data_IF_386250952089
#
_entry.id   IF_386250952089
#
_cell.length_a   1.000
_cell.length_b   1.000
_cell.length_c   1.000
_cell.angle_alpha   90.00
_cell.angle_beta   90.00
_cell.angle_gamma   90.00
#
_symmetry.space_group_name_H-M   'P 1'
#
loop_
_entity.id
_entity.type
_entity.pdbx_description
1 polymer ?
#
# COMPACT_ATOMS: atom_id res chain seq x y z
N UNK A 1 -16.54 27.32 9.17
CA UNK A 1 -16.31 26.61 7.94
C UNK A 1 -15.15 25.39 8.33
N UNK A 2 -15.39 24.40 7.78
CA UNK A 2 -14.50 23.32 8.21
C UNK A 2 -12.78 22.87 7.51
N UNK A 3 -12.02 22.85 9.06
CA UNK A 3 -11.01 23.07 8.83
C UNK A 3 -10.14 21.85 8.11
N UNK A 4 -10.72 20.52 8.06
CA UNK A 4 -9.77 20.22 7.05
C UNK A 4 -10.33 19.78 5.91
N UNK A 5 -11.24 20.46 5.20
CA UNK A 5 -11.43 20.56 3.55
C UNK A 5 -10.89 20.12 2.90
N UNK A 6 -9.33 20.80 2.76
CA UNK A 6 -8.22 20.64 1.42
C UNK A 6 -7.42 19.48 1.97
N UNK A 7 -7.91 18.61 3.07
CA UNK A 7 -6.85 17.27 2.98
C UNK A 7 -8.28 15.81 3.09
N UNK A 8 -9.12 16.50 3.86
CA UNK A 8 -10.16 15.36 4.25
C UNK A 8 -10.85 14.38 2.61
N UNK A 9 -11.52 13.40 2.58
CA UNK A 9 -11.51 12.74 1.88
C UNK A 9 -13.38 13.35 1.29
N UNK A 10 -14.33 13.07 0.57
CA UNK A 10 -15.75 13.51 0.13
C UNK A 10 -16.63 13.47 1.50
N UNK A 11 -17.21 13.62 1.78
CA UNK A 11 -18.94 13.53 2.97
C UNK A 11 -19.81 13.13 1.78
N UNK A 12 -20.90 12.62 2.68
CA UNK A 12 -21.69 11.90 1.43
C UNK A 12 -22.71 12.98 0.48
N UNK A 13 -22.65 14.14 1.18
CA UNK A 13 -23.66 15.51 0.54
C UNK A 13 -22.49 15.93 -1.16
N UNK A 14 -21.64 15.60 -0.62
CA UNK A 14 -20.41 15.92 -2.11
C UNK A 14 -20.21 14.68 -2.73
N UNK A 15 -20.72 13.45 -2.75
CA UNK A 15 -19.95 12.43 -3.71
C UNK A 15 -21.09 12.57 -4.99
N UNK A 16 -22.11 12.97 -4.81
CA UNK A 16 -22.73 12.69 -6.64
C UNK A 16 -22.87 14.01 -7.18
N UNK A 17 -22.67 15.27 -6.60
CA UNK A 17 -21.88 16.00 -7.69
C UNK A 17 -20.53 15.82 -8.37
N UNK A 18 -19.39 15.14 -7.89
CA UNK A 18 -18.54 15.09 -7.55
C UNK A 18 -18.47 13.74 -9.00
N UNK A 19 -18.91 12.70 -8.48
CA UNK A 19 -19.18 11.87 -9.79
C UNK A 19 -20.07 12.26 -11.01
N UNK A 20 -21.01 13.37 -10.98
CA UNK A 20 -21.50 14.00 -12.00
C UNK A 20 -20.38 14.51 -12.71
N UNK A 21 -19.39 15.43 -12.19
CA UNK A 21 -18.15 16.10 -12.82
C UNK A 21 -17.34 14.89 -13.36
N UNK A 22 -17.12 13.76 -12.71
CA UNK A 22 -15.94 13.27 -13.36
C UNK A 22 -16.56 12.38 -14.58
N UNK A 23 -17.80 12.34 -15.02
CA UNK A 23 -18.35 11.36 -15.82
C UNK A 23 -18.64 11.99 -17.00
N UNK A 24 -18.18 13.64 -16.83
CA UNK A 24 -17.96 14.41 -17.66
C UNK A 24 -16.75 14.76 -18.14
N UNK A 25 -15.95 14.18 -17.75
CA UNK A 25 -14.24 14.62 -17.86
C UNK A 25 -14.05 13.84 -19.09
N UNK A 26 -13.54 14.53 -19.95
CA UNK A 26 -12.82 14.14 -21.24
C UNK A 26 -11.68 12.93 -20.95
N UNK A 27 -11.07 13.65 -20.11
CA UNK A 27 -9.71 12.98 -19.62
C UNK A 27 -9.43 11.85 -18.89
N UNK A 28 -10.88 12.16 -18.06
CA UNK A 28 -10.84 10.51 -17.50
C UNK A 28 -11.66 9.85 -17.98
N UNK A 29 -12.60 9.63 -18.97
CA UNK A 29 -13.16 9.05 -20.01
C UNK A 29 -12.55 8.41 -20.79
N UNK A 30 -11.37 9.31 -21.18
CA UNK A 30 -10.49 7.88 -22.73
C UNK A 30 -9.35 7.68 -21.18
N UNK A 31 -8.87 7.78 -20.20
CA UNK A 31 -8.31 6.77 -18.88
C UNK A 31 -8.91 5.62 -19.16
N UNK A 32 -10.58 5.59 -18.70
CA UNK A 32 -11.16 4.22 -18.54
C UNK A 32 -11.02 3.20 -19.69
N UNK A 33 -11.21 4.23 -20.95
CA UNK A 33 -11.33 3.31 -22.35
C UNK A 33 -10.31 3.02 -22.80
N UNK A 34 -8.93 3.57 -22.34
CA UNK A 34 -7.67 3.10 -22.52
C UNK A 34 -7.07 1.44 -21.93
N UNK A 35 -7.62 2.18 -20.72
CA UNK A 35 -7.77 0.58 -19.54
C UNK A 35 -8.18 -0.56 -19.73
N UNK A 36 -9.51 -0.26 -20.01
CA UNK A 36 -10.22 -1.58 -20.73
C UNK A 36 -10.39 -2.10 -21.87
N UNK A 37 -9.76 -1.24 -23.01
CA UNK A 37 -9.57 -1.69 -24.14
C UNK A 37 -8.65 -0.72 -25.42
N UNK A 38 -7.31 -1.40 -24.53
CA UNK A 38 -6.22 0.09 -25.17
C UNK A 38 -6.13 0.01 -26.86
N UNK A 39 -6.59 -1.36 -27.57
CA UNK A 39 -6.38 -1.20 -29.32
C UNK A 39 -7.49 -0.62 -29.58
N UNK A 40 -8.75 -0.45 -29.03
CA UNK A 40 -9.51 -0.29 -29.58
C UNK A 40 -10.21 1.67 -29.23
N UNK A 41 -9.65 2.00 -28.15
CA UNK A 41 -9.08 3.29 -27.34
C UNK A 41 -8.28 3.97 -28.21
N UNK A 42 -7.39 3.13 -28.77
CA UNK A 42 -6.50 3.88 -29.94
C UNK A 42 -6.71 4.38 -31.21
N UNK A 43 -7.79 3.10 -31.90
CA UNK A 43 -8.17 3.46 -33.15
C UNK A 43 -9.49 3.80 -33.11
N UNK A 44 -10.50 4.39 -32.08
CA UNK A 44 -11.38 4.67 -32.12
C UNK A 44 -11.89 5.54 -30.68
N UNK A 45 -11.15 6.15 -30.18
CA UNK A 45 -10.69 7.51 -29.38
C UNK A 45 -12.35 8.15 -29.21
N UNK A 46 -13.53 8.94 -29.70
CA UNK A 46 -14.09 9.11 -29.69
C UNK A 46 -15.76 8.34 -29.41
N UNK A 47 -15.46 7.04 -29.88
CA UNK A 47 -16.44 6.20 -29.61
C UNK A 47 -16.25 5.55 -28.48
N UNK A 48 -15.08 5.64 -28.26
CA UNK A 48 -14.82 4.38 -26.25
C UNK A 48 -14.53 5.30 -25.89
N UNK A 49 -14.84 6.67 -25.67
CA UNK A 49 -14.99 7.39 -25.23
C UNK A 49 -16.65 7.71 -24.44
N UNK A 50 -17.49 7.78 -25.55
CA UNK A 50 -19.37 7.87 -25.63
C UNK A 50 -19.62 6.00 -24.89
N UNK A 51 -18.86 4.87 -25.30
CA UNK A 51 -19.19 3.82 -24.36
C UNK A 51 -18.66 3.88 -23.38
N UNK A 52 -17.25 4.41 -22.47
CA UNK A 52 -17.34 4.83 -21.32
C UNK A 52 -18.24 5.58 -20.32
N UNK A 53 -18.44 6.40 -21.12
CA UNK A 53 -19.62 7.57 -20.40
C UNK A 53 -20.44 6.91 -20.32
N UNK A 54 -21.22 5.82 -21.47
CA UNK A 54 -22.88 5.52 -20.91
C UNK A 54 -22.72 4.25 -19.98
N UNK A 55 -21.36 3.43 -20.11
CA UNK A 55 -21.23 2.44 -18.83
C UNK A 55 -20.79 3.12 -17.56
N UNK A 56 -20.34 3.97 -17.67
CA UNK A 56 -20.13 4.51 -16.02
C UNK A 56 -21.30 5.32 -15.39
N UNK A 57 -22.33 6.16 -16.40
CA UNK A 57 -23.75 6.47 -15.84
C UNK A 57 -24.31 5.76 -15.58
N UNK A 58 -24.60 4.49 -16.26
CA UNK A 58 -25.33 2.99 -15.87
C UNK A 58 -25.05 2.51 -14.50
N UNK A 59 -23.62 2.45 -14.47
CA UNK A 59 -22.95 1.43 -13.03
C UNK A 59 -23.31 2.61 -12.22
N UNK A 60 -22.85 4.11 -11.97
CA UNK A 60 -23.10 4.93 -10.74
C UNK A 60 -24.10 5.92 -10.91
N UNK A 61 -25.27 5.08 -11.20
CA UNK A 61 -26.34 5.65 -11.31
C UNK A 61 -27.33 5.75 -9.73
N UNK A 62 -27.19 5.13 -9.20
CA UNK A 62 -27.66 4.53 -7.89
C UNK A 62 -26.36 5.34 -6.50
N UNK A 63 -25.40 5.70 -7.25
CA UNK A 63 -24.23 6.35 -5.97
C UNK A 63 -24.72 7.92 -5.26
N UNK A 64 -24.92 8.00 -4.17
CA UNK A 64 -25.27 8.88 -3.44
C UNK A 64 -24.62 9.12 -2.13
N UNK A 65 -23.99 8.44 -1.89
CA UNK A 65 -23.35 8.84 -0.62
C UNK A 65 -21.99 7.99 -0.26
N UNK A 66 -21.46 8.16 0.39
CA UNK A 66 -20.28 7.69 0.62
C UNK A 66 -20.34 5.90 0.71
N UNK A 67 -21.67 5.36 1.26
CA UNK A 67 -21.40 3.86 1.09
C UNK A 67 -21.87 2.91 -0.30
N UNK A 68 -22.53 3.62 -0.72
CA UNK A 68 -22.58 3.27 -1.93
C UNK A 68 -22.38 3.36 -2.84
N UNK A 69 -21.01 4.17 -2.65
CA UNK A 69 -19.46 4.53 -3.69
C UNK A 69 -18.68 3.01 -3.59
N UNK A 70 -18.73 2.91 -1.87
CA UNK A 70 -17.74 1.31 -1.22
C UNK A 70 -18.34 0.13 -1.95
N UNK A 71 -19.64 0.19 -1.78
CA UNK A 71 -20.09 -1.06 -2.31
C UNK A 71 -19.93 -1.37 -4.08
N UNK A 72 -19.76 0.21 -4.90
CA UNK A 72 -19.47 -0.33 -6.33
C UNK A 72 -17.80 -0.74 -6.40
N UNK A 73 -16.82 0.14 -5.49
CA UNK A 73 -15.86 -0.09 -5.18
C UNK A 73 -15.46 -1.78 -4.72
N UNK A 74 -15.91 -2.47 -3.92
CA UNK A 74 -16.10 -3.70 -3.40
C UNK A 74 -16.18 -4.20 -4.83
N UNK A 75 -17.17 -3.99 -5.56
CA UNK A 75 -17.51 -5.03 -6.75
C UNK A 75 -16.49 -5.42 -7.89
N UNK A 76 -15.56 -3.98 -7.90
CA UNK A 76 -14.26 -4.13 -8.61
C UNK A 76 -13.01 -4.92 -7.98
N UNK A 77 -13.11 -4.23 -6.92
CA UNK A 77 -11.98 -5.13 -5.45
C UNK A 77 -12.17 -6.67 -5.71
N UNK A 78 -13.61 -7.28 -5.57
CA UNK A 78 -13.87 -8.63 -6.21
C UNK A 78 -13.18 -9.38 -7.24
N UNK A 79 -13.64 -8.75 -8.02
CA UNK A 79 -13.00 -9.50 -9.42
C UNK A 79 -11.33 -9.00 -9.67
N UNK A 80 -10.68 -8.18 -9.02
CA UNK A 80 -9.56 -7.93 -9.39
C UNK A 80 -8.42 -8.87 -8.50
N UNK A 81 -9.15 -9.05 -7.16
CA UNK A 81 -8.60 -10.36 -5.86
C UNK A 81 -8.69 -11.74 -7.23
N UNK A 82 -10.00 -12.13 -7.33
CA UNK A 82 -10.10 -13.24 -8.38
C UNK A 82 -8.96 -13.38 -9.53
N UNK A 83 -9.18 -11.77 -10.18
CA UNK A 83 -8.28 -12.24 -11.72
C UNK A 83 -6.77 -12.60 -11.14
N UNK A 84 -6.78 -11.79 -10.23
CA UNK A 84 -4.74 -11.35 -10.40
C UNK A 84 -4.56 -11.96 -8.55
N UNK A 85 -5.00 -12.88 -7.54
CA UNK A 85 -4.21 -13.62 -6.76
C UNK A 85 -4.76 -14.94 -6.91
N UNK A 86 -4.08 -16.17 -6.15
CA UNK A 86 -4.31 -17.09 -6.09
C UNK A 86 -5.44 -17.67 -4.82
N UNK A 87 -5.27 -16.78 -3.76
CA UNK A 87 -5.58 -16.79 -2.47
C UNK A 87 -5.34 -15.09 -2.16
N UNK A 88 -6.40 -14.96 -1.39
CA UNK A 88 -6.72 -13.67 -0.29
C UNK A 88 -7.10 -14.45 1.51
N UNK A 89 -5.89 -14.34 2.12
CA UNK A 89 -6.36 -14.89 3.32
C UNK A 89 -5.90 -13.60 4.81
N UNK A 90 -6.13 -13.88 5.86
CA UNK A 90 -6.12 -13.16 6.74
C UNK A 90 -5.70 -13.89 8.45
N UNK A 91 -5.40 -12.71 8.95
CA UNK A 91 -5.44 -13.33 10.36
C UNK A 91 -5.32 -12.11 11.47
N UNK A 92 -5.52 -12.31 13.07
CA UNK A 92 -5.36 -11.22 13.61
C UNK A 92 -6.35 -10.03 13.84
N UNK A 93 -7.50 -10.16 12.96
CA UNK A 93 -8.65 -9.30 12.79
C UNK A 93 -10.04 -9.24 14.05
N UNK A 94 -9.61 -10.65 14.59
CA UNK A 94 -10.51 -10.82 15.84
C UNK A 94 -9.80 -10.19 17.01
N UNK A 95 -8.75 -9.70 17.00
CA UNK A 95 -8.21 -9.03 17.85
C UNK A 95 -8.35 -7.42 18.02
N UNK A 96 -9.47 -6.57 16.89
CA UNK A 96 -10.14 -5.84 16.78
C UNK A 96 -11.66 -5.53 17.74
N UNK A 97 -11.76 -4.40 18.26
CA UNK A 97 -12.69 -3.92 19.23
C UNK A 97 -13.61 -3.51 18.34
N UNK A 98 -15.10 -3.88 18.00
CA UNK A 98 -16.20 -3.40 17.46
C UNK A 98 -16.45 -2.23 17.94
N UNK A 99 -16.57 -1.25 16.80
CA UNK A 99 -17.00 0.03 17.83
C UNK A 99 -15.79 1.11 18.14
N UNK A 100 -14.96 0.65 17.82
CA UNK A 100 -13.30 1.56 17.88
C UNK A 100 -12.73 1.64 16.62
N UNK A 101 -12.26 2.49 16.75
CA UNK A 101 -11.43 2.93 15.53
C UNK A 101 -9.96 3.00 15.77
N UNK A 102 -8.99 2.97 14.76
CA UNK A 102 -7.29 2.22 14.65
C UNK A 102 -6.67 2.72 13.53
N UNK A 103 -5.75 3.74 14.21
CA UNK A 103 -4.65 3.77 13.29
C UNK A 103 -3.96 2.60 12.69
N UNK A 104 -4.01 1.88 11.53
CA UNK A 104 -3.59 1.24 10.68
C UNK A 104 -2.07 1.34 9.99
N UNK A 105 -0.96 0.80 10.92
CA UNK A 105 0.32 1.41 10.00
C UNK A 105 1.02 -0.02 9.57
N UNK A 106 0.88 0.24 7.74
CA UNK A 106 1.55 -1.20 7.69
C UNK A 106 3.23 -0.69 6.98
N UNK A 107 3.58 -2.17 6.26
CA UNK A 107 4.62 -2.18 5.51
C UNK A 107 3.84 -1.85 3.80
N UNK A 108 5.03 -1.51 2.88
CA UNK A 108 4.27 -0.66 1.96
C UNK A 108 5.17 -1.15 0.44
N UNK A 109 4.29 -2.33 -0.29
CA UNK A 109 5.06 -2.68 -1.04
C UNK A 109 4.36 -1.90 -2.65
N UNK A 110 3.27 -2.03 -2.46
CA UNK A 110 2.06 -1.98 -3.71
C UNK A 110 1.28 -0.09 -3.36
N UNK A 111 1.48 0.50 -4.36
CA UNK A 111 0.90 1.70 -4.01
C UNK A 111 -0.42 1.58 -4.07
N UNK A 112 -1.17 1.00 -4.50
CA UNK A 112 -2.59 1.01 -4.27
C UNK A 112 -3.32 0.00 -3.87
N UNK A 113 -2.83 -1.19 -3.76
CA UNK A 113 -2.68 -2.50 -3.50
C UNK A 113 -2.87 -3.09 -2.14
N UNK A 114 -2.08 -2.15 -1.30
CA UNK A 114 -1.82 -2.00 -0.17
C UNK A 114 -3.12 -2.02 0.94
N UNK A 115 -3.30 -0.49 0.19
CA UNK A 115 -4.56 -0.16 1.48
C UNK A 115 -6.13 -0.99 0.71
N UNK A 116 -6.04 -1.17 -0.54
CA UNK A 116 -7.08 -1.61 -0.44
C UNK A 116 -7.47 -3.30 -0.45
N UNK A 117 -6.14 -4.16 -0.02
CA UNK A 117 -6.41 -5.66 0.48
C UNK A 117 -6.96 -5.30 1.72
N UNK A 118 -6.28 -4.43 2.92
CA UNK A 118 -6.82 -3.79 4.55
C UNK A 118 -8.40 -3.72 4.24
N UNK A 119 -8.40 -2.33 3.38
CA UNK A 119 -10.48 -2.38 3.25
C UNK A 119 -10.73 -2.94 2.89
N UNK A 120 -10.95 -4.24 2.06
CA UNK A 120 -11.40 -5.12 1.54
C UNK A 120 -11.63 -5.83 2.65
N UNK A 121 -10.69 -6.54 4.26
CA UNK A 121 -11.18 -7.28 4.57
C UNK A 121 -11.84 -6.74 5.78
N UNK A 122 -11.32 -5.79 6.12
CA UNK A 122 -12.12 -4.87 7.16
C UNK A 122 -13.97 -4.41 6.46
N UNK A 123 -14.55 -4.59 5.04
CA UNK A 123 -15.48 -4.28 5.04
C UNK A 123 -16.23 -5.94 4.87
N UNK A 124 -15.57 -6.38 4.59
CA UNK A 124 -16.15 -8.05 4.70
C UNK A 124 -16.09 -8.34 6.41
N UNK A 125 -15.55 -7.92 7.18
CA UNK A 125 -15.64 -8.21 8.79
C UNK A 125 -16.55 -7.53 9.02
N UNK A 126 -17.06 -6.72 8.51
CA UNK A 126 -18.32 -5.78 9.38
C UNK A 126 -17.69 -4.62 9.80
N UNK A 127 -16.15 -4.14 9.81
CA UNK A 127 -15.71 -2.67 10.47
C UNK A 127 -16.23 -1.69 9.07
N UNK A 128 -15.66 -0.66 9.65
CA UNK A 128 -15.95 0.67 9.44
C UNK A 128 -14.68 0.57 8.10
N UNK A 129 -14.71 1.16 7.39
CA UNK A 129 -13.76 1.34 6.30
C UNK A 129 -12.74 2.13 6.49
N UNK A 130 -11.51 1.84 5.64
CA UNK A 130 -10.18 2.98 6.08
C UNK A 130 -10.13 4.40 5.60
N UNK A 131 -10.21 5.55 5.84
CA UNK A 131 -9.11 6.43 5.58
C UNK A 131 -7.94 6.28 5.18
N UNK A 132 -7.34 6.76 3.68
CA UNK A 132 -6.62 6.46 3.36
C UNK A 132 -5.18 7.49 3.07
N UNK A 133 -4.00 7.60 3.66
CA UNK A 133 -2.86 8.70 3.58
C UNK A 133 -2.88 8.78 1.88
N UNK A 134 -2.84 9.60 1.29
CA UNK A 134 -2.24 9.72 0.16
C UNK A 134 -1.18 10.93 -0.14
N UNK A 135 -0.16 10.60 -0.69
CA UNK A 135 0.71 12.22 -1.29
C UNK A 135 0.04 12.56 -2.73
N UNK A 136 -0.05 13.99 -2.28
CA UNK A 136 -0.16 15.00 -3.33
C UNK A 136 0.85 14.45 -4.73
N UNK A 137 1.79 13.96 -4.97
CA UNK A 137 2.90 13.41 -5.90
C UNK A 137 1.92 12.73 -6.93
N UNK A 138 0.71 12.19 -6.26
CA UNK A 138 0.15 11.29 -7.03
C UNK A 138 -1.09 11.91 -7.75
N UNK A 139 -1.14 13.09 -7.59
CA UNK A 139 -2.72 14.35 -7.44
C UNK A 139 -2.51 15.22 -8.85
N UNK A 140 -1.40 14.98 -9.53
CA UNK A 140 -1.22 15.57 -10.58
C UNK A 140 -2.47 16.91 -11.67
N UNK A 141 -3.78 15.55 -11.76
CA UNK A 141 -4.69 15.52 -12.70
C UNK A 141 -5.52 16.13 -11.76
N UNK A 142 -6.49 16.95 -11.76
CA UNK A 142 -7.87 17.39 -11.08
C UNK A 142 -9.10 15.82 -10.61
N UNK A 143 -9.14 15.18 -11.66
CA UNK A 143 -9.92 13.95 -11.44
C UNK A 143 -8.95 12.79 -10.70
N UNK A 144 -8.41 12.23 -10.78
CA UNK A 144 -7.37 11.41 -9.59
C UNK A 144 -7.56 12.12 -8.46
N UNK A 145 -7.03 13.25 -7.95
CA UNK A 145 -7.67 13.88 -6.69
C UNK A 145 -9.35 13.51 -6.27
N UNK A 146 -10.16 13.65 -7.12
CA UNK A 146 -11.44 13.77 -7.04
C UNK A 146 -11.83 11.78 -6.58
N UNK A 147 -10.87 11.23 -7.65
CA UNK A 147 -11.19 9.50 -7.21
C UNK A 147 -10.82 9.34 -6.13
N UNK A 148 -9.67 10.01 -5.67
CA UNK A 148 -8.73 9.18 -4.49
C UNK A 148 -9.40 9.65 -3.29
N UNK A 149 -10.11 11.05 -3.33
CA UNK A 149 -11.03 11.66 -2.34
C UNK A 149 -12.90 10.51 -2.03
N UNK A 150 -13.11 10.16 -3.80
CA UNK A 150 -14.22 9.55 -3.17
C UNK A 150 -14.09 8.20 -2.85
N UNK A 151 -12.49 7.63 -3.01
CA UNK A 151 -12.56 6.38 -2.02
C UNK A 151 -11.35 6.34 -0.97
N UNK A 152 -12.89 7.29 0.14
CA UNK A 152 -11.99 7.85 1.54
C UNK A 152 -10.26 8.14 1.49
N UNK A 153 -9.81 8.34 0.07
CA UNK A 153 -8.42 9.04 0.65
C UNK A 153 -8.26 10.64 0.73
N UNK A 154 -7.50 11.10 2.29
CA UNK A 154 -7.60 11.81 2.28
C UNK A 154 -5.73 12.29 2.13
N UNK A 155 -5.52 13.70 1.62
CA UNK A 155 -3.85 14.29 0.95
C UNK A 155 -2.85 14.63 1.59
N UNK A 156 -1.99 14.28 1.63
CA UNK A 156 -0.67 14.23 2.73
C UNK A 156 -0.24 15.28 1.47
N UNK A 157 -0.07 16.97 2.17
CA UNK A 157 1.19 17.67 1.37
C UNK A 157 2.40 17.27 1.19
N UNK A 158 2.98 17.04 -0.12
CA UNK A 158 4.55 16.94 0.44
C UNK A 158 5.45 17.70 -0.37
N UNK A 159 5.09 18.39 -0.93
CA UNK A 159 5.76 19.68 -1.73
C UNK A 159 5.85 20.90 -0.62
N UNK A 160 5.25 21.12 0.40
CA UNK A 160 5.55 21.95 1.43
C UNK A 160 7.14 21.95 1.69
N UNK A 161 7.55 23.16 2.22
CA UNK A 161 8.88 23.69 2.74
C UNK A 161 8.71 24.59 3.63
N UNK A 162 10.08 24.41 4.77
CA UNK A 162 9.77 25.07 5.95
C UNK A 162 8.66 25.28 6.49
N UNK A 163 8.54 26.72 7.17
CA UNK A 163 7.35 26.65 7.99
C UNK A 163 6.12 26.11 7.65
N UNK A 164 5.84 26.31 6.01
CA UNK A 164 4.21 25.40 5.36
C UNK A 164 4.82 24.32 5.79
N UNK A 165 5.87 23.28 5.25
CA UNK A 165 5.99 21.72 5.87
C UNK A 165 5.45 21.87 7.31
N UNK A 166 5.94 22.02 8.38
CA UNK A 166 5.85 22.35 9.71
C UNK A 166 3.64 22.64 10.18
N UNK A 167 3.45 23.39 9.56
CA UNK A 167 1.62 23.91 9.57
C UNK A 167 1.45 22.64 8.79
N UNK A 168 1.66 22.25 7.56
CA UNK A 168 0.93 20.81 7.36
C UNK A 168 1.15 19.42 7.76
N UNK A 169 2.34 19.30 8.49
CA UNK A 169 2.25 18.27 9.20
C UNK A 169 1.52 18.29 10.45
N UNK A 170 1.37 19.58 11.22
CA UNK A 170 0.42 19.61 12.05
C UNK A 170 -0.63 19.54 11.83
N UNK A 171 -1.37 20.04 10.31
CA UNK A 171 -2.55 19.58 10.33
C UNK A 171 -2.63 18.32 9.94
N UNK A 172 -1.88 17.77 9.42
CA UNK A 172 -2.42 16.37 8.67
C UNK A 172 -2.44 15.74 10.27
N UNK A 173 -1.05 15.63 11.54
CA UNK A 173 -1.53 15.31 12.98
C UNK A 173 -3.28 14.78 12.99
N UNK A 174 -3.21 16.57 13.34
CA UNK A 174 -4.46 16.73 14.39
C UNK A 174 -5.98 15.99 13.48
N UNK A 175 -5.44 15.94 11.94
CA UNK A 175 -6.58 15.25 11.28
C UNK A 175 -6.70 13.84 11.83
N UNK A 176 -5.52 13.23 11.38
CA UNK A 176 -5.37 11.48 12.04
C UNK A 176 -5.94 11.42 13.33
N UNK A 177 -5.85 12.27 14.13
CA UNK A 177 -6.10 12.08 15.43
C UNK A 177 -8.12 12.20 15.58
N UNK A 178 -8.25 13.30 14.97
CA UNK A 178 -9.86 13.90 14.40
C UNK A 178 -10.44 12.56 13.57
N UNK A 179 -9.93 11.80 12.95
CA UNK A 179 -10.56 10.84 12.29
C UNK A 179 -10.82 9.34 13.27
N UNK A 180 -9.48 9.19 14.42
CA UNK A 180 -9.55 8.24 15.20
C UNK A 180 -11.17 8.39 16.46
N UNK A 181 -10.94 9.52 16.97
CA UNK A 181 -11.60 10.01 17.83
C UNK A 181 -13.15 10.45 17.29
N UNK A 182 -13.39 10.55 15.47
CA UNK A 182 -14.27 10.52 14.96
C UNK A 182 -15.40 9.37 14.66
N UNK A 183 -14.61 7.94 15.19
CA UNK A 183 -14.79 6.58 14.79
C UNK A 183 -14.83 6.52 13.17
N UNK A 184 -13.41 6.83 13.13
CA UNK A 184 -12.99 6.53 11.83
C UNK A 184 -11.62 5.91 11.06
N UNK A 185 -11.16 4.62 10.51
CA UNK A 185 -10.20 3.73 10.74
C UNK A 185 -9.05 4.58 9.71
N UNK A 186 -8.17 4.41 9.88
CA UNK A 186 -6.87 5.86 9.42
C UNK A 186 -6.18 4.57 8.87
N UNK A 187 -5.53 4.47 7.67
CA UNK A 187 -4.28 3.57 7.38
C UNK A 187 -3.14 4.44 6.68
N UNK A 188 -1.94 4.46 7.37
CA UNK A 188 -0.81 5.05 6.29
C UNK A 188 0.40 3.90 6.28
N UNK A 189 1.49 3.76 5.57
CA UNK A 189 2.09 3.48 5.22
C UNK A 189 3.64 3.38 6.61
N UNK A 190 4.02 2.72 6.75
CA UNK A 190 5.25 2.79 7.86
C UNK A 190 6.86 3.96 7.60
N UNK A 191 6.56 3.96 6.07
CA UNK A 191 7.50 5.09 5.83
C UNK A 191 7.06 5.73 4.06
N UNK A 192 7.39 6.78 4.08
CA UNK A 192 7.37 7.62 2.83
C UNK A 192 7.85 6.68 1.65
N UNK A 193 7.21 6.58 0.59
CA UNK A 193 7.08 5.48 -0.51
C UNK A 193 7.31 3.75 -0.31
N UNK A 194 6.96 3.41 -1.23
CA UNK A 194 6.91 1.66 -1.03
C UNK A 194 8.33 1.38 -1.21
N UNK A 195 8.62 0.36 -0.15
CA UNK A 195 9.93 -0.55 -0.37
C UNK A 195 9.93 -1.43 -1.73
N UNK A 196 11.08 -1.20 -2.05
CA UNK A 196 11.89 -2.02 -3.00
C UNK A 196 12.76 -2.81 -3.49
N UNK A 197 13.69 -3.07 -2.43
CA UNK A 197 13.96 -4.38 -2.03
C UNK A 197 13.93 -4.97 -0.71
N UNK A 198 12.35 -5.09 -0.42
CA UNK A 198 11.43 -6.00 -0.05
C UNK A 198 12.50 -5.79 1.90
N UNK A 199 12.73 -4.47 2.10
CA UNK A 199 12.84 -4.43 3.50
C UNK A 199 12.24 -3.27 3.79
N UNK A 200 11.22 -3.90 4.88
CA UNK A 200 9.77 -3.31 5.68
C UNK A 200 10.87 -2.67 6.79
N UNK A 201 11.00 -1.22 6.79
CA UNK A 201 11.48 0.01 8.02
C UNK A 201 10.92 0.45 8.27
N UNK A 202 10.37 0.66 9.35
CA UNK A 202 9.38 2.31 10.07
C UNK A 202 10.22 3.37 10.37
N UNK A 203 9.71 4.40 9.69
CA UNK A 203 10.42 5.97 9.92
C UNK A 203 10.13 6.12 11.19
N UNK A 204 10.85 6.73 12.23
CA UNK A 204 10.83 7.04 13.40
C UNK A 204 10.60 8.91 13.08
N UNK A 205 10.60 10.01 12.04
CA UNK A 205 10.13 10.86 11.58
C UNK A 205 8.76 10.58 11.65
N UNK A 206 8.09 9.64 11.26
CA UNK A 206 6.42 9.48 11.11
C UNK A 206 5.67 9.50 12.28
N UNK A 207 6.41 8.49 13.39
CA UNK A 207 5.83 8.84 14.80
C UNK A 207 5.96 10.35 15.65
N UNK A 208 7.35 11.07 15.24
CA UNK A 208 7.30 12.29 15.79
C UNK A 208 6.17 13.21 15.02
N UNK A 209 5.63 13.08 13.46
CA UNK A 209 5.02 13.71 12.79
C UNK A 209 3.50 13.29 13.68
N UNK A 210 2.97 12.16 13.57
CA UNK A 210 2.10 12.17 14.18
C UNK A 210 1.35 12.75 15.76
N UNK A 211 2.40 13.00 16.36
CA UNK A 211 2.36 13.63 17.73
C UNK A 211 2.56 15.34 17.78
N UNK A 212 2.33 15.82 16.19
CA UNK A 212 2.62 17.14 15.63
C UNK A 212 1.28 18.12 16.38
N UNK A 213 0.27 17.34 16.82
CA UNK A 213 -1.26 18.18 17.05
C UNK A 213 -1.01 18.36 18.94
N UNK A 214 -0.18 17.69 19.82
CA UNK A 214 -0.17 17.91 21.15
C UNK A 214 1.29 17.74 21.69
N UNK A 215 2.46 18.64 20.98
CA UNK A 215 3.62 18.87 21.41
C UNK A 215 4.22 18.82 22.98
N UNK A 216 3.05 18.95 23.72
CA UNK A 216 3.79 19.03 25.27
C UNK A 216 3.19 17.77 25.92
N UNK A 217 3.23 16.93 25.54
CA UNK A 217 2.72 15.61 26.36
C UNK A 217 3.98 14.65 25.81
N UNK A 218 3.93 13.47 26.30
CA UNK A 218 5.24 12.46 26.09
C UNK A 218 4.24 12.24 24.69
N UNK A 219 5.24 11.27 23.99
CA UNK A 219 5.01 10.96 22.56
C UNK A 219 4.47 9.38 23.06
N UNK A 220 4.40 8.61 23.64
CA UNK A 220 3.92 6.91 23.92
C UNK A 220 2.27 8.01 24.47
N UNK A 221 1.65 8.55 25.63
CA UNK A 221 0.82 9.29 25.48
C UNK A 221 -0.32 9.74 24.49
N UNK A 222 0.82 10.24 23.49
CA UNK A 222 -0.08 10.85 22.44
C UNK A 222 -0.53 10.04 21.41
N UNK A 223 0.18 9.24 20.85
CA UNK A 223 -0.17 7.74 20.10
C UNK A 223 -0.61 6.92 20.67
N UNK A 224 -0.99 6.39 22.52
CA UNK A 224 -1.66 5.63 22.48
C UNK A 224 -3.59 6.52 22.31
N UNK A 225 -3.34 7.24 22.01
CA UNK A 225 -4.63 8.18 21.81
C UNK A 225 -5.52 7.44 20.20
N UNK A 226 -4.26 7.19 19.63
CA UNK A 226 -4.45 7.13 17.91
C UNK A 226 -4.68 5.18 17.92
N UNK A 227 -4.32 4.43 19.03
CA UNK A 227 -4.75 3.01 18.86
C UNK A 227 -3.79 2.20 17.66
N UNK A 228 -2.87 2.66 18.21
CA UNK A 228 -2.01 1.67 16.68
C UNK A 228 -2.07 0.30 16.64
N UNK A 229 -2.55 -0.22 15.62
CA UNK A 229 -1.87 -1.43 15.35
C UNK A 229 -1.14 -1.76 13.58
N UNK A 230 -0.13 -2.26 13.94
CA UNK A 230 0.73 -2.34 12.77
C UNK A 230 -0.05 -3.71 11.82
N UNK A 231 -0.14 -3.56 10.62
CA UNK A 231 -0.11 -4.56 9.71
C UNK A 231 0.45 -5.00 8.67
N UNK A 232 0.51 -6.24 8.86
CA UNK A 232 1.53 -6.88 7.51
C UNK A 232 0.94 -7.43 6.76
N UNK A 233 1.68 -6.72 5.52
CA UNK A 233 0.67 -7.40 4.05
C UNK A 233 1.93 -8.19 3.14
N UNK A 234 1.53 -9.45 3.15
CA UNK A 234 2.38 -10.61 2.51
C UNK A 234 2.09 -11.01 1.19
N UNK A 235 3.22 -10.66 0.11
CA UNK A 235 2.57 -10.99 -1.24
C UNK A 235 3.72 -12.40 -1.61
N UNK A 236 2.95 -13.32 -2.36
CA UNK A 236 3.89 -14.43 -2.83
C UNK A 236 4.57 -13.51 -4.44
N UNK A 237 4.59 -12.91 -5.13
CA UNK A 237 4.47 -12.31 -5.77
C UNK A 237 4.39 -10.64 -6.00
N UNK A 238 4.99 -9.98 -6.23
CA UNK A 238 5.21 -8.50 -6.37
C UNK A 238 5.24 -8.21 -8.08
N UNK A 239 3.93 -7.64 -7.96
CA UNK A 239 3.38 -7.07 -9.30
C UNK A 239 4.51 -6.11 -9.84
N UNK A 240 5.18 -5.27 -9.41
CA UNK A 240 6.14 -4.41 -9.52
C UNK A 240 7.20 -4.66 -9.52
N UNK A 241 7.48 -5.70 -9.31
CA UNK A 241 9.45 -6.17 -9.38
C UNK A 241 9.95 -6.12 -9.59
N UNK A 242 10.13 -6.26 -11.03
CA UNK A 242 10.60 -5.62 -12.38
C UNK A 242 10.94 -3.93 -12.35
N UNK A 243 9.69 -3.69 -12.59
CA UNK A 243 9.80 -2.05 -12.10
C UNK A 243 10.52 -1.53 -10.69
N UNK A 244 10.36 -2.03 -9.89
CA UNK A 244 11.69 -1.71 -8.56
C UNK A 244 12.45 -2.24 -8.67
N UNK A 245 13.25 -3.52 -9.40
CA UNK A 245 14.64 -4.03 -9.65
C UNK A 245 14.96 -2.71 -10.68
N UNK A 246 14.20 -2.21 -11.95
CA UNK A 246 14.95 -1.37 -13.08
C UNK A 246 15.75 0.08 -11.94
N UNK A 247 14.53 0.27 -11.61
CA UNK A 247 14.54 1.88 -10.48
C UNK A 247 16.22 1.52 -9.64
N UNK A 248 16.36 0.50 -9.06
CA UNK A 248 16.94 0.03 -8.16
C UNK A 248 18.73 -0.12 -8.60
N UNK A 249 18.41 -0.72 -9.97
CA UNK A 249 19.81 -1.25 -10.95
C UNK A 249 20.44 0.01 -11.40
N UNK A 250 19.36 1.32 -11.91
CA UNK A 250 19.57 2.56 -12.40
C UNK A 250 20.01 3.84 -11.12
N UNK A 251 19.75 3.60 -10.03
CA UNK A 251 20.29 4.17 -9.41
C UNK A 251 21.88 3.30 -9.16
N UNK A 252 22.24 2.15 -8.94
CA UNK A 252 23.42 1.76 -8.84
C UNK A 252 24.42 2.20 -10.01
N UNK A 253 24.24 2.14 -10.93
CA UNK A 253 24.53 2.37 -11.99
C UNK A 253 24.89 3.55 -12.93
N UNK A 254 23.80 4.20 -12.87
CA UNK A 254 24.13 5.77 -12.83
C UNK A 254 24.22 7.13 -11.74
N UNK A 255 24.11 6.39 -10.27
CA UNK A 255 24.28 7.39 -9.22
C UNK A 255 22.81 8.24 -9.10
N UNK A 256 21.46 7.54 -9.76
CA UNK A 256 20.73 8.46 -9.48
C UNK A 256 19.69 7.92 -10.53
N UNK A 257 18.29 8.01 -9.94
CA UNK A 257 16.83 7.84 -10.70
C UNK A 257 15.98 8.85 -10.88
N UNK A 258 15.58 9.51 -12.03
CA UNK A 258 14.47 10.38 -12.24
C UNK A 258 12.88 9.94 -12.14
N UNK A 259 12.73 10.05 -11.33
CA UNK A 259 11.19 9.77 -11.15
C UNK A 259 10.09 10.45 -12.06
N UNK A 260 9.42 10.03 -12.83
CA UNK A 260 8.88 10.32 -13.89
C UNK A 260 7.02 9.84 -13.63
N UNK A 261 6.11 11.07 -13.89
CA UNK A 261 4.66 10.91 -13.65
C UNK A 261 4.07 9.72 -14.37
N UNK A 262 4.42 9.45 -15.70
CA UNK A 262 4.22 7.99 -15.85
C UNK A 262 5.07 6.70 -15.00
N UNK A 263 6.41 6.79 -14.05
CA UNK A 263 6.23 5.90 -14.02
C UNK A 263 5.54 5.56 -12.48
N UNK A 264 5.09 5.89 -11.76
CA UNK A 264 4.28 5.80 -10.66
C UNK A 264 2.99 5.16 -11.35
N UNK A 265 1.91 5.79 -12.81
CA UNK A 265 0.67 5.21 -12.89
C UNK A 265 1.64 4.07 -13.45
N UNK A 266 2.41 4.00 -14.32
CA UNK A 266 2.54 2.08 -14.66
C UNK A 266 2.86 1.23 -13.40
N UNK A 267 2.96 1.61 -12.55
CA UNK A 267 3.07 1.10 -10.83
C UNK A 267 2.38 0.94 -10.60
N UNK A 268 1.11 1.88 -10.59
CA UNK A 268 -0.06 1.71 -10.14
C UNK A 268 -0.97 0.36 -11.20
N UNK A 269 -0.97 0.45 -12.27
CA UNK A 269 -1.45 -0.35 -13.81
C UNK A 269 -1.21 -1.74 -12.98
N UNK A 270 0.41 -1.93 -13.04
CA UNK A 270 1.14 -3.13 -12.71
C UNK A 270 0.70 -3.64 -11.42
N UNK A 271 0.12 -2.56 -10.22
CA UNK A 271 -0.67 -3.39 -9.15
C UNK A 271 -1.29 -3.63 -9.18
N UNK A 272 -2.73 -3.12 -10.05
CA UNK A 272 -3.68 -3.30 -9.86
C UNK A 272 -3.89 -4.80 -10.86
N UNK A 273 -3.60 -4.66 -12.18
CA UNK A 273 -3.79 -5.81 -13.00
C UNK A 273 -2.99 -7.14 -12.71
N UNK A 274 -1.60 -6.84 -12.25
CA UNK A 274 -0.62 -7.98 -12.23
C UNK A 274 -0.61 -8.79 -11.04
N UNK A 275 -0.33 -10.10 -11.42
CA UNK A 275 -0.21 -11.48 -10.84
C UNK A 275 0.21 -11.31 -9.28
N UNK A 276 -0.25 -11.77 -8.32
CA UNK A 276 0.12 -11.55 -7.00
C UNK A 276 0.15 -12.94 -5.95
N UNK A 277 0.21 -13.89 -6.58
CA UNK A 277 -0.48 -15.26 -6.07
C UNK A 277 -1.19 -15.20 -4.97
N UNK A 278 -0.43 -15.43 -3.77
CA UNK A 278 -1.43 -16.00 -2.58
C UNK A 278 -0.57 -14.21 -1.57
N UNK A 279 -2.04 -13.94 -1.13
CA UNK A 279 -2.19 -12.44 -0.20
C UNK A 279 -2.00 -12.79 0.97
N UNK A 280 -1.36 -12.58 1.70
CA UNK A 280 -1.94 -12.85 3.40
C UNK A 280 -2.11 -11.22 4.33
N UNK A 281 -3.19 -10.75 4.55
CA UNK A 281 -3.32 -9.28 5.42
C UNK A 281 -2.98 -10.15 6.79
N UNK A 282 -2.32 -9.61 7.76
CA UNK A 282 -2.66 -9.98 9.43
C UNK A 282 -2.41 -8.98 10.30
N UNK A 283 -3.28 -8.67 11.21
CA UNK A 283 -3.31 -7.38 11.79
C UNK A 283 -3.07 -7.67 13.19
N UNK A 284 -1.71 -7.17 13.44
CA UNK A 284 -1.12 -7.27 14.78
C UNK A 284 -1.80 -6.60 15.82
N UNK A 285 -1.50 -7.05 17.08
CA UNK A 285 -1.74 -6.35 18.71
C UNK A 285 -1.80 -4.33 18.27
N UNK A 286 -2.54 -3.82 19.05
CA UNK A 286 -2.50 -2.82 19.51
C UNK A 286 -1.15 -2.48 20.56
N UNK A 287 -0.56 -1.57 19.98
CA UNK A 287 0.62 -1.63 20.17
C UNK A 287 0.53 -0.78 21.92
N UNK A 288 1.05 -1.52 22.84
CA UNK A 288 1.47 -0.98 24.27
C UNK A 288 2.72 0.02 24.04
N UNK A 289 3.06 0.99 24.74
CA UNK A 289 4.42 1.93 24.59
C UNK A 289 4.33 1.62 25.89
N UNK A 290 6.28 1.21 25.68
CA UNK A 290 7.01 1.26 26.62
C UNK A 290 8.32 2.18 26.99
N UNK A 291 8.17 2.95 25.56
CA UNK A 291 9.01 3.96 25.68
C UNK A 291 8.66 5.08 25.19
N UNK A 292 9.01 6.50 25.19
CA UNK A 292 8.76 7.53 24.20
C UNK A 292 10.01 7.85 22.98
N UNK A 293 11.01 6.78 23.12
CA UNK A 293 12.05 6.99 22.07
C UNK A 293 11.35 6.30 20.91
N UNK A 294 11.39 7.24 19.74
CA UNK A 294 10.46 7.05 18.53
C UNK A 294 11.38 5.68 17.65
N UNK A 295 12.31 5.65 17.70
CA UNK A 295 13.21 4.24 17.18
C UNK A 295 13.02 3.01 17.80
N UNK A 296 12.62 2.92 19.28
CA UNK A 296 11.85 2.27 19.78
C UNK A 296 10.45 2.00 19.54
N UNK A 297 10.29 2.39 19.63
CA UNK A 297 8.52 2.32 19.19
C UNK A 297 8.43 1.93 17.48
N UNK A 298 9.59 2.70 16.45
CA UNK A 298 9.32 2.14 15.21
C UNK A 298 10.09 0.48 15.27
N UNK A 299 10.62 0.04 16.46
CA UNK A 299 11.26 -1.26 16.10
C UNK A 299 10.20 -2.01 16.39
N UNK A 300 9.62 -1.98 17.53
CA UNK A 300 8.01 -2.77 17.99
C UNK A 300 6.68 -3.04 16.66
N UNK A 301 6.63 -1.61 16.12
CA UNK A 301 6.04 -1.93 14.54
C UNK A 301 6.92 -2.60 14.13
N UNK A 302 8.43 -2.73 13.68
CA UNK A 302 8.66 -3.06 12.50
C UNK A 302 8.60 -5.30 12.99
N UNK A 303 8.87 -4.88 14.52
CA UNK A 303 8.89 -6.52 14.96
C UNK A 303 7.59 -7.05 14.68
N UNK A 304 6.53 -6.37 14.62
CA UNK A 304 5.12 -6.68 14.64
C UNK A 304 4.62 -7.16 13.09
N UNK A 305 5.40 -6.53 12.45
CA UNK A 305 5.32 -6.32 10.90
C UNK A 305 6.11 -7.39 10.47
N UNK A 306 7.20 -7.81 10.79
CA UNK A 306 8.21 -8.92 10.42
C UNK A 306 7.28 -10.30 11.09
N UNK A 307 7.14 -10.46 12.25
CA UNK A 307 7.09 -11.62 12.87
C UNK A 307 5.58 -12.24 11.65
N UNK A 308 4.35 -11.50 11.93
CA UNK A 308 3.53 -11.54 10.80
C UNK A 308 3.66 -11.90 9.41
N UNK A 309 4.77 -11.54 9.30
CA UNK A 309 5.01 -11.36 7.71
C UNK A 309 4.96 -12.87 7.19
N UNK A 310 4.34 -13.19 6.02
CA UNK A 310 3.96 -14.56 5.94
C UNK A 310 5.03 -15.31 4.60
N UNK A 311 5.85 -16.15 4.51
CA UNK A 311 6.68 -16.31 4.30
C UNK A 311 6.31 -17.26 2.95
N UNK A 312 6.99 -17.42 1.36
CA UNK A 312 6.50 -18.04 0.43
C UNK A 312 7.63 -18.89 -0.05
N UNK A 313 7.23 -19.97 -0.96
CA UNK A 313 8.31 -20.33 -1.67
C UNK A 313 9.47 -19.62 -2.69
N UNK A 314 8.58 -18.50 -3.14
CA UNK A 314 9.66 -17.26 -3.84
C UNK A 314 10.59 -16.76 -3.30
N UNK A 315 10.37 -16.82 -1.63
CA UNK A 315 11.18 -16.50 -0.82
C UNK A 315 12.66 -16.96 -0.60
N UNK A 316 12.37 -18.31 -0.30
CA UNK A 316 12.92 -19.05 -0.23
C UNK A 316 13.98 -19.81 -1.64
N UNK A 317 13.54 -19.48 -2.73
CA UNK A 317 13.91 -19.65 -3.88
C UNK A 317 14.99 -18.56 -4.37
N UNK A 318 14.42 -17.50 -4.10
CA UNK A 318 15.07 -16.04 -4.16
C UNK A 318 16.82 -16.58 -3.33
N UNK A 319 16.15 -16.89 -2.56
CA UNK A 319 17.84 -16.87 -1.13
C UNK A 319 18.50 -18.02 -1.77
N UNK A 320 18.28 -19.26 -1.98
CA UNK A 320 18.90 -20.36 -2.80
C UNK A 320 19.56 -19.59 -4.11
N UNK A 321 18.55 -18.69 -4.91
CA UNK A 321 19.70 -18.27 -6.16
C UNK A 321 20.76 -17.66 -5.80
N UNK A 322 20.40 -16.17 -4.74
CA UNK A 322 21.45 -15.59 -4.43
C UNK A 322 22.46 -16.36 -4.01
N UNK A 323 22.50 -17.31 -2.84
CA UNK A 323 23.71 -18.27 -2.61
C UNK A 323 24.26 -18.81 -3.57
N UNK A 324 23.82 -19.26 -4.71
CA UNK A 324 24.47 -20.15 -6.02
C UNK A 324 24.73 -19.30 -6.40
N UNK A 325 24.44 -17.73 -6.72
CA UNK A 325 25.36 -16.59 -7.63
C UNK A 325 26.41 -16.57 -6.55
N UNK A 326 26.77 -16.44 -5.45
CA UNK A 326 27.51 -15.86 -4.39
C UNK A 326 27.21 -14.22 -4.34
N UNK A 327 26.32 -13.91 -3.84
CA UNK A 327 25.52 -12.77 -3.70
C UNK A 327 25.53 -12.30 -2.19
N UNK A 328 25.25 -13.01 -1.30
CA UNK A 328 25.19 -12.93 0.06
C UNK A 328 26.53 -12.92 0.81
N UNK A 329 26.16 -11.82 1.55
CA UNK A 329 27.65 -11.65 2.76
C UNK A 329 27.05 -12.80 3.65
N UNK A 330 29.10 -12.80 4.40
CA UNK A 330 29.21 -13.78 4.98
C UNK A 330 27.94 -13.98 6.16
N UNK A 331 27.48 -12.74 6.64
CA UNK A 331 26.77 -13.22 7.87
C UNK A 331 24.95 -13.09 7.39
N UNK A 332 24.72 -12.93 6.04
CA UNK A 332 23.61 -13.40 5.29
C UNK A 332 23.50 -14.89 5.04
N UNK A 333 24.73 -15.68 4.92
CA UNK A 333 24.73 -17.02 4.73
C UNK A 333 24.75 -17.93 5.84
N UNK A 334 25.50 -17.19 7.15
CA UNK A 334 25.24 -17.94 8.63
C UNK A 334 23.80 -17.57 9.12
N UNK A 335 22.88 -16.74 8.71
CA UNK A 335 21.38 -16.83 9.17
C UNK A 335 20.48 -17.51 8.19
N UNK A 336 21.04 -18.45 7.88
CA UNK A 336 19.95 -19.43 6.90
C UNK A 336 19.52 -20.08 7.25
N UNK A 337 18.14 -20.34 7.62
CA UNK A 337 17.40 -21.85 8.29
C UNK A 337 17.32 -22.19 6.82
N UNK A 338 17.45 -23.34 5.90
CA UNK A 338 17.13 -23.47 4.67
C UNK A 338 16.39 -25.17 4.99
N UNK A 339 15.71 -24.89 5.94
CA UNK A 339 14.66 -26.29 6.06
C UNK A 339 13.54 -26.48 5.16
N UNK A 340 13.44 -25.30 4.79
CA UNK A 340 11.87 -25.75 4.14
C UNK A 340 11.79 -26.34 2.57
N UNK A 341 11.31 -27.27 2.83
CA UNK A 341 11.35 -27.33 1.61
C UNK A 341 10.13 -26.95 0.70
N UNK A 342 11.07 -26.33 -1.04
CA UNK A 342 10.00 -25.71 -1.56
C UNK A 342 9.42 -26.34 -2.50
N UNK A 343 8.01 -26.40 -2.98
CA UNK A 343 7.33 -27.28 -3.91
C UNK A 343 7.71 -26.82 -5.45
N UNK A 344 7.96 -28.17 -5.91
CA UNK A 344 8.16 -28.08 -7.34
C UNK A 344 7.63 -27.19 -8.40
N UNK A 345 6.28 -27.22 -7.79
CA UNK A 345 5.40 -26.17 -8.90
C UNK A 345 5.78 -25.08 -8.69
N UNK A 346 6.40 -24.20 -7.44
CA UNK A 346 6.12 -23.20 -7.09
C UNK A 346 7.91 -22.69 -7.32
N UNK A 347 9.00 -23.72 -7.95
CA UNK A 347 10.22 -23.45 -8.49
C UNK A 347 9.76 -23.02 -9.91
N UNK A 348 9.10 -24.25 -10.79
CA UNK A 348 9.12 -24.15 -12.00
C UNK A 348 8.26 -22.64 -12.31
N UNK A 349 7.23 -22.07 -11.74
CA UNK A 349 6.74 -20.34 -12.08
C UNK A 349 7.94 -19.57 -11.61
N UNK A 350 8.65 -19.34 -10.46
CA UNK A 350 9.59 -18.71 -10.07
C UNK A 350 10.77 -18.47 -11.14
N UNK A 351 10.95 -20.15 -11.42
CA UNK A 351 12.48 -19.84 -12.39
C UNK A 351 11.60 -19.00 -13.78
N UNK A 352 10.60 -19.64 -14.33
CA UNK A 352 9.96 -18.94 -15.71
C UNK A 352 10.42 -17.46 -15.30
N UNK A 353 9.62 -17.24 -14.29
CA UNK A 353 9.62 -15.32 -13.99
C UNK A 353 10.87 -14.85 -13.66
N UNK A 354 12.01 -15.35 -13.30
CA UNK A 354 13.19 -15.31 -13.38
C UNK A 354 14.05 -15.17 -14.73
N UNK A 355 13.69 -15.61 -15.47
CA UNK A 355 14.32 -16.23 -17.25
C UNK A 355 13.13 -15.08 -17.99
N UNK A 356 12.09 -14.38 -18.02
CA UNK A 356 11.69 -13.41 -18.60
C UNK A 356 12.23 -11.53 -18.10
N UNK A 357 12.82 -11.80 -16.61
CA UNK A 357 13.44 -10.48 -15.99
C UNK A 357 14.69 -10.62 -17.13
N UNK A 358 15.48 -9.68 -17.10
CA UNK A 358 16.91 -8.91 -17.78
C UNK A 358 17.87 -9.63 -16.72
N UNK A 359 18.86 -9.83 -17.22
CA UNK A 359 19.37 -10.73 -16.13
C UNK A 359 20.30 -9.29 -15.74
N UNK A 360 20.99 -8.28 -15.88
CA UNK A 360 21.18 -7.20 -14.97
C UNK A 360 20.70 -6.81 -14.02
N UNK A 361 18.97 -6.87 -13.89
CA UNK A 361 18.29 -7.03 -13.06
C UNK A 361 18.41 -8.32 -11.32
N UNK A 362 19.02 -8.94 -12.13
CA UNK A 362 18.41 -10.04 -11.14
C UNK A 362 18.85 -10.41 -10.24
N UNK A 363 20.28 -9.64 -9.74
CA UNK A 363 20.30 -8.77 -8.39
C UNK A 363 19.13 -8.36 -7.50
N UNK A 364 18.60 -7.06 -7.91
CA UNK A 364 17.48 -6.61 -6.85
C UNK A 364 16.46 -7.26 -7.12
N UNK A 365 15.90 -8.12 -8.28
CA UNK A 365 14.88 -8.93 -8.33
C UNK A 365 14.65 -10.03 -6.76
N UNK A 366 16.17 -10.89 -6.92
CA UNK A 366 15.82 -12.03 -6.03
C UNK A 366 16.20 -11.31 -4.66
N UNK A 367 16.65 -9.80 -4.40
CA UNK A 367 16.97 -9.56 -3.49
C UNK A 367 15.71 -8.90 -2.86
N UNK A 368 14.57 -8.53 -3.67
CA UNK A 368 13.47 -7.96 -3.23
C UNK A 368 12.25 -9.18 -2.66
N UNK A 369 12.98 -10.21 -2.65
CA UNK A 369 11.93 -11.21 -2.50
C UNK A 369 13.12 -12.16 -1.12
N UNK A 370 14.20 -12.14 -1.11
CA UNK A 370 14.75 -12.93 -0.06
C UNK A 370 15.07 -11.84 1.08
N UNK A 371 14.98 -10.66 0.95
CA UNK A 371 15.08 -9.60 1.99
C UNK A 371 14.25 -10.24 3.21
N UNK A 372 12.41 -10.39 2.70
CA UNK A 372 12.21 -10.88 4.17
C UNK A 372 12.21 -12.10 4.97
N UNK A 373 12.94 -12.91 4.10
CA UNK A 373 13.19 -14.01 4.54
C UNK A 373 14.57 -13.82 5.81
N UNK A 374 15.70 -12.65 5.10
CA UNK A 374 17.20 -12.36 5.95
C UNK A 374 16.70 -11.98 6.79
N UNK A 375 15.57 -10.89 7.12
CA UNK A 375 15.31 -9.77 8.12
C UNK A 375 14.67 -10.71 9.20
N UNK A 376 13.95 -11.30 8.68
CA UNK A 376 13.32 -12.36 10.33
C UNK A 376 14.70 -13.29 10.51
N UNK A 377 15.37 -13.99 9.70
CA UNK A 377 16.88 -14.22 10.27
C UNK A 377 17.69 -13.70 11.55
N UNK A 378 17.92 -12.73 10.69
CA UNK A 378 18.34 -11.38 11.41
C UNK A 378 18.16 -11.00 13.30
N UNK A 379 16.59 -11.13 12.93
CA UNK A 379 15.99 -10.72 14.41
C UNK A 379 15.69 -11.77 15.55
N UNK A 380 16.15 -13.18 15.05
CA UNK A 380 15.98 -14.34 15.79
C UNK A 380 14.72 -14.98 15.63
N UNK A 381 13.36 -14.40 14.27
CA UNK A 381 11.69 -14.75 14.69
C UNK A 381 12.04 -15.79 14.10
N UNK A 382 11.27 -17.08 14.71
CA UNK A 382 11.54 -17.96 13.98
C UNK A 382 9.69 -18.23 13.25
N UNK A 383 9.21 -19.03 12.65
CA UNK A 383 7.90 -19.25 12.25
C UNK A 383 7.17 -19.70 13.48
N UNK A 384 6.00 -19.49 13.66
CA UNK A 384 4.82 -19.77 13.96
C UNK A 384 4.35 -21.20 13.04
N UNK A 385 4.25 -22.68 13.67
CA UNK A 385 4.14 -23.78 12.73
C UNK A 385 2.69 -23.82 12.33
#
# INVERSE_FOLDING_TARGET
>A
MDKFKDIRPYHDGEIRPVIDKLIENPEFLASIASFYAPRMARLFPAMMRNVAHNKLKGQLKAVCDVATMQDVIAVYMDKMIQDTTTGLTHSGIENLQEGKSYLFISNHRDITMDPAFVNYILYHAGYETLQIAIGDNLLKKPFVSDLMRLNKSFIVKRSLKGRELLLGLTHLSEYIHHCVEDNHNVWIAQREGRAKDGIDKTDPALLKMLAMNQRKIPLSENLSQLHIVPVSISYEYDACDVLKAEELYQRESTGGFTKTDKSDIESIVAGMIGFKGDVHIAFGKELDFGSDEPELIAADIDKQILQNYKLRDSHYLALQLLQKKGLLSAQEQESLDDNHQVKEASRNVFEKRLREVDPKLHKHYLFSYANSLLNKGRTGIKEAS
#
